data_IF_102324368148
#
_entry.id   IF_102324368148
#
_cell.length_a   1.000
_cell.length_b   1.000
_cell.length_c   1.000
_cell.angle_alpha   90.00
_cell.angle_beta   90.00
_cell.angle_gamma   90.00
#
_symmetry.space_group_name_H-M   'P 1'
#
loop_
_entity.id
_entity.type
_entity.pdbx_description
1 polymer ?
#
# COMPACT_ATOMS: atom_id res chain seq x y z
N UNK A 1 12.24 14.87 -4.23
CA UNK A 1 12.70 13.50 -3.57
C UNK A 1 12.09 12.49 -5.10
N UNK A 2 12.63 11.25 -4.97
CA UNK A 2 12.24 10.41 -5.47
C UNK A 2 10.42 9.95 -5.54
N UNK A 3 9.97 9.90 -6.10
CA UNK A 3 8.22 9.68 -6.10
C UNK A 3 7.75 10.31 -4.98
N UNK A 4 7.64 11.56 -4.97
CA UNK A 4 7.19 12.51 -4.42
C UNK A 4 5.66 12.87 -4.54
N UNK A 5 5.40 12.47 -6.24
CA UNK A 5 3.61 12.80 -6.91
C UNK A 5 3.27 11.73 -6.50
N UNK A 6 3.78 10.34 -6.10
CA UNK A 6 3.53 8.95 -6.01
C UNK A 6 2.96 9.04 -4.21
N UNK A 7 3.56 9.70 -2.95
CA UNK A 7 3.60 10.03 -2.15
C UNK A 7 2.65 10.87 -1.88
N UNK A 8 2.93 12.27 -2.71
CA UNK A 8 1.61 13.09 -2.40
C UNK A 8 0.05 12.62 -2.79
N UNK A 9 -0.29 12.13 -3.76
CA UNK A 9 -0.96 10.98 -4.25
C UNK A 9 -1.92 10.60 -3.31
N UNK A 10 -1.31 9.54 -2.68
CA UNK A 10 -1.68 8.39 -1.82
C UNK A 10 -2.38 9.17 -0.44
N UNK A 11 -1.37 10.50 -0.02
CA UNK A 11 -1.54 11.43 1.27
C UNK A 11 -2.93 12.20 1.11
N UNK A 12 -3.26 12.64 0.08
CA UNK A 12 -4.14 13.35 -0.80
C UNK A 12 -5.91 12.58 -0.85
N UNK A 13 -5.60 11.57 -1.29
CA UNK A 13 -6.84 10.69 -1.24
C UNK A 13 -7.12 9.88 0.09
N UNK A 14 -5.66 10.14 0.85
CA UNK A 14 -6.30 9.38 2.27
C UNK A 14 -6.55 10.34 3.28
N UNK A 15 -5.95 11.87 3.06
CA UNK A 15 -6.58 12.46 4.19
C UNK A 15 -8.44 12.72 3.25
N UNK A 16 -8.50 12.58 1.63
CA UNK A 16 -10.00 12.56 1.37
C UNK A 16 -10.99 12.14 2.16
N UNK A 17 -10.70 11.15 2.35
CA UNK A 17 -11.55 10.11 2.51
C UNK A 17 -11.64 9.24 4.00
N UNK A 18 -10.48 9.57 4.51
CA UNK A 18 -10.59 9.09 6.38
C UNK A 18 -12.22 9.60 6.65
N UNK A 19 -12.65 9.10 7.63
CA UNK A 19 -13.59 9.57 8.56
C UNK A 19 -14.72 9.93 7.35
N UNK A 20 -14.65 9.26 6.33
CA UNK A 20 -16.14 10.23 5.43
C UNK A 20 -16.58 8.52 4.41
N UNK A 21 -15.74 7.31 4.70
CA UNK A 21 -15.84 5.52 3.59
C UNK A 21 -15.91 5.14 4.93
N UNK A 22 -17.35 4.19 4.91
CA UNK A 22 -16.86 2.76 5.62
C UNK A 22 -16.40 1.70 5.20
N UNK A 23 -16.76 0.62 6.05
CA UNK A 23 -16.06 -0.29 5.69
C UNK A 23 -16.98 -1.09 5.28
N UNK A 24 -16.73 -2.14 3.85
CA UNK A 24 -17.53 -3.51 3.67
C UNK A 24 -16.96 -4.38 2.72
N UNK A 25 -16.60 -5.49 3.49
CA UNK A 25 -15.76 -6.79 3.07
C UNK A 25 -16.33 -6.97 1.42
N UNK A 26 -15.55 -7.12 0.53
CA UNK A 26 -15.45 -7.48 -0.90
C UNK A 26 -15.79 -6.28 -2.14
N UNK A 27 -16.19 -4.88 -1.15
CA UNK A 27 -16.49 -3.77 -1.81
C UNK A 27 -14.80 -2.82 -2.50
N UNK A 28 -14.91 -2.92 -3.97
CA UNK A 28 -13.17 -2.43 -4.45
C UNK A 28 -13.85 -0.01 -4.31
N UNK A 29 -13.06 -0.38 -5.22
CA UNK A 29 -13.24 1.50 -5.55
C UNK A 29 -14.27 1.60 -6.19
N UNK A 30 -15.16 1.37 -6.57
CA UNK A 30 -16.44 1.45 -7.21
C UNK A 30 -17.29 1.43 -6.11
N UNK A 31 -17.30 1.11 -4.74
CA UNK A 31 -18.21 1.29 -3.84
C UNK A 31 -18.50 2.72 -3.26
N UNK A 32 -17.03 3.24 -3.68
CA UNK A 32 -17.27 4.89 -3.36
C UNK A 32 -18.16 5.81 -4.02
N UNK A 33 -18.65 5.29 -4.81
CA UNK A 33 -19.67 5.99 -5.61
C UNK A 33 -21.03 5.66 -5.40
N UNK A 34 -21.36 5.15 -4.45
CA UNK A 34 -22.35 5.05 -4.08
C UNK A 34 -23.30 5.91 -2.85
N UNK A 35 -24.07 6.34 -2.45
CA UNK A 35 -24.47 7.15 -1.42
C UNK A 35 -24.23 7.06 0.03
N UNK A 36 -23.88 5.49 0.52
CA UNK A 36 -23.02 5.41 1.28
C UNK A 36 -21.97 4.66 0.31
N UNK A 37 -20.94 5.39 0.78
CA UNK A 37 -19.33 5.40 0.41
C UNK A 37 -18.76 3.77 0.99
N UNK A 38 -18.31 3.04 0.61
CA UNK A 38 -17.81 2.05 1.16
C UNK A 38 -16.47 1.58 0.57
N UNK A 39 -15.89 1.03 1.12
CA UNK A 39 -14.69 -0.26 0.73
C UNK A 39 -13.79 -0.80 1.38
N UNK A 40 -13.75 -2.05 1.23
CA UNK A 40 -12.11 -3.03 1.65
C UNK A 40 -10.91 -2.81 1.86
N UNK A 41 -9.88 -3.48 2.86
CA UNK A 41 -9.00 -3.43 2.88
C UNK A 41 -8.21 -3.16 1.86
N UNK A 42 -8.42 -4.47 0.90
CA UNK A 42 -7.81 -3.91 -0.55
C UNK A 42 -7.75 -3.08 -1.71
N UNK A 43 -9.29 -2.77 -1.74
CA UNK A 43 -9.78 -1.70 -2.71
C UNK A 43 -10.01 -0.61 -2.00
N UNK A 44 -9.12 -0.53 -0.97
CA UNK A 44 -8.60 1.07 -0.82
C UNK A 44 -7.04 1.20 -0.97
N UNK A 45 -6.22 -0.07 -0.33
CA UNK A 45 -5.05 0.51 -0.93
C UNK A 45 -4.64 0.10 -2.48
N UNK A 46 -5.36 -0.79 -3.15
CA UNK A 46 -5.23 -0.88 -4.29
C UNK A 46 -5.56 0.39 -5.06
N UNK A 47 -6.43 1.03 -4.77
CA UNK A 47 -7.25 2.37 -5.05
C UNK A 47 -6.00 3.28 -4.91
N UNK A 48 -5.51 3.63 -3.90
CA UNK A 48 -4.38 4.47 -3.48
C UNK A 48 -2.74 4.31 -3.99
N UNK A 49 -2.64 2.22 -4.02
CA UNK A 49 -1.33 2.43 -5.19
C UNK A 49 -1.77 2.78 -6.36
N UNK A 50 -2.54 2.57 -7.19
CA UNK A 50 -3.06 2.50 -8.75
C UNK A 50 -2.99 3.98 -9.15
N UNK A 51 -3.80 4.26 -8.10
CA UNK A 51 -4.03 6.23 -8.78
C UNK A 51 -2.48 7.22 -8.40
N UNK A 52 -1.48 6.47 -7.57
CA UNK A 52 -0.10 7.05 -7.30
C UNK A 52 0.67 6.74 -8.24
N UNK A 53 0.54 5.36 -9.39
CA UNK A 53 0.99 5.24 -9.64
C UNK A 53 1.10 6.07 -11.16
N UNK A 54 -0.35 5.94 -11.54
CA UNK A 54 -0.31 7.04 -12.76
C UNK A 54 -0.52 7.93 -12.52
N UNK A 55 -0.67 8.96 -11.47
CA UNK A 55 -0.17 10.20 -11.17
C UNK A 55 1.14 10.81 -10.94
N UNK A 56 1.97 9.94 -10.65
CA UNK A 56 3.38 9.87 -11.02
C UNK A 56 3.76 9.73 -12.96
N UNK A 57 3.34 8.44 -13.19
CA UNK A 57 3.53 8.66 -15.06
C UNK A 57 3.23 9.90 -15.38
N UNK A 58 2.32 10.74 -15.09
CA UNK A 58 1.71 11.91 -15.83
C UNK A 58 2.20 12.81 -15.28
N UNK A 59 3.14 13.41 -14.06
CA UNK A 59 3.45 14.22 -13.45
C UNK A 59 5.05 14.01 -14.02
N UNK A 60 5.63 13.19 -14.09
CA UNK A 60 6.85 12.74 -14.85
C UNK A 60 6.86 12.88 -16.32
N UNK A 61 5.99 12.64 -17.06
CA UNK A 61 5.60 12.76 -18.48
C UNK A 61 6.15 11.23 -18.86
N UNK A 62 6.99 10.17 -18.06
CA UNK A 62 7.22 9.12 -18.48
C UNK A 62 6.11 7.64 -17.74
N UNK A 63 6.51 6.64 -18.32
CA UNK A 63 5.64 5.21 -18.13
C UNK A 63 6.71 4.57 -17.04
N UNK A 64 7.11 5.18 -16.31
CA UNK A 64 8.02 4.89 -14.58
C UNK A 64 6.96 3.64 -13.96
N UNK A 65 5.72 3.41 -14.17
CA UNK A 65 5.08 2.18 -13.92
C UNK A 65 4.41 1.69 -15.49
N UNK A 66 4.79 0.49 -15.22
CA UNK A 66 3.83 0.06 -16.17
C UNK A 66 2.24 -0.17 -16.16
N UNK A 67 1.55 -0.01 -17.05
CA UNK A 67 0.05 -0.43 -17.23
C UNK A 67 -0.45 -1.86 -16.39
N UNK A 68 0.63 -2.81 -16.29
CA UNK A 68 0.25 -4.31 -16.36
C UNK A 68 0.78 -3.62 -14.45
N UNK A 69 1.66 -3.55 -14.27
CA UNK A 69 2.16 -2.94 -13.11
C UNK A 69 0.68 -1.94 -11.89
N UNK A 70 0.32 -1.31 -12.88
CA UNK A 70 -0.91 -0.30 -12.25
C UNK A 70 -2.21 -1.22 -12.05
N UNK A 71 -2.54 -2.30 -13.04
CA UNK A 71 -3.76 -2.93 -12.57
C UNK A 71 -3.27 -3.73 -11.89
N UNK A 72 -2.23 -4.49 -11.59
CA UNK A 72 -1.89 -5.37 -10.79
C UNK A 72 -1.92 -5.45 -8.89
N UNK A 73 -2.38 -3.73 -9.02
CA UNK A 73 -2.39 -3.69 -7.59
C UNK A 73 -3.80 -3.78 -7.31
N UNK A 74 -4.93 -4.05 -8.12
CA UNK A 74 -6.08 -3.61 -8.24
C UNK A 74 -6.82 -5.61 -7.77
N UNK A 75 -6.20 -6.09 -6.54
CA UNK A 75 -6.76 -7.61 -5.94
C UNK A 75 -7.13 -7.61 -4.92
N UNK A 76 -6.73 -8.68 -4.26
CA UNK A 76 -6.76 -9.29 -2.85
C UNK A 76 -5.68 -8.78 -2.14
N UNK A 77 -6.01 -8.64 -0.69
CA UNK A 77 -4.55 -8.36 0.27
C UNK A 77 -3.42 -9.37 0.34
N UNK A 78 -3.51 -10.54 -0.03
CA UNK A 78 -2.42 -11.50 -0.10
C UNK A 78 -1.54 -11.06 -1.48
N UNK A 79 -2.49 -11.30 -2.68
CA UNK A 79 -2.51 -10.83 -4.05
C UNK A 79 -1.53 -9.86 -4.18
N UNK A 80 -1.86 -8.52 -3.49
CA UNK A 80 -1.14 -7.54 -3.36
C UNK A 80 0.54 -7.98 -3.01
N UNK A 81 -0.11 -8.26 -2.07
CA UNK A 81 1.72 -8.06 -1.43
C UNK A 81 2.48 -9.38 -2.52
N UNK A 82 1.69 -10.59 -2.96
CA UNK A 82 2.79 -11.40 -3.73
C UNK A 82 3.02 -10.89 -4.91
N UNK A 83 2.32 -9.65 -5.58
CA UNK A 83 2.13 -9.02 -6.54
C UNK A 83 3.82 -8.13 -6.74
N UNK A 84 3.74 -7.33 -5.56
CA UNK A 84 4.97 -6.64 -5.28
C UNK A 84 5.29 -7.20 -4.93
N UNK A 85 6.10 -8.52 -4.07
CA UNK A 85 6.99 -8.85 -3.94
C UNK A 85 7.65 -9.41 -4.95
N UNK A 86 6.66 -10.74 -5.89
CA UNK A 86 7.25 -11.14 -7.43
C UNK A 86 8.12 -10.09 -8.52
N UNK A 87 7.93 -8.94 -8.29
CA UNK A 87 8.41 -7.64 -8.95
C UNK A 87 9.64 -7.31 -8.50
N UNK A 88 9.86 -6.94 -7.26
CA UNK A 88 10.10 -6.41 -6.52
C UNK A 88 11.19 -6.96 -5.96
N UNK A 89 11.08 -8.12 -5.65
CA UNK A 89 12.22 -9.82 -4.81
C UNK A 89 12.43 -8.37 -3.30
N UNK A 90 11.45 -7.40 -3.08
CA UNK A 90 11.95 -6.78 -2.16
C UNK A 90 10.62 -7.52 -1.03
N UNK A 91 10.62 -8.19 0.39
CA UNK A 91 9.98 -8.69 0.98
C UNK A 91 10.97 -8.84 2.73
N UNK A 92 10.40 -7.99 3.76
CA UNK A 92 10.56 -8.05 4.71
C UNK A 92 9.96 -8.39 6.01
N UNK A 93 9.64 -9.25 6.91
CA UNK A 93 8.77 -9.80 7.86
C UNK A 93 8.85 -10.13 9.33
N UNK A 94 8.01 -9.95 10.19
CA UNK A 94 8.20 -10.00 11.35
C UNK A 94 8.72 -9.31 12.15
N UNK A 95 9.43 -9.17 12.91
CA UNK A 95 10.71 -8.85 14.29
C UNK A 95 11.67 -7.36 13.18
N UNK A 96 11.35 -8.00 11.93
CA UNK A 96 12.03 -6.67 11.06
C UNK A 96 10.96 -5.42 11.03
N UNK A 97 10.32 -5.44 11.18
CA UNK A 97 8.99 -4.21 10.92
C UNK A 97 9.03 -3.73 11.82
N UNK A 98 9.90 -2.67 11.68
CA UNK A 98 9.83 -1.48 12.99
C UNK A 98 10.18 0.02 12.14
N UNK A 99 9.88 1.21 12.42
CA UNK A 99 9.66 2.55 11.46
C UNK A 99 10.78 2.57 11.09
N UNK A 100 12.26 2.37 11.72
CA UNK A 100 13.11 2.85 10.64
C UNK A 100 13.51 2.08 9.59
N UNK A 101 13.28 0.80 9.56
CA UNK A 101 13.23 0.10 8.47
C UNK A 101 12.29 -0.10 7.19
N UNK A 102 11.13 0.65 7.84
CA UNK A 102 9.93 0.22 6.70
C UNK A 102 10.60 1.38 5.67
N UNK A 103 10.40 1.05 4.72
CA UNK A 103 9.83 2.04 3.27
C UNK A 103 9.07 2.86 3.46
N UNK A 104 9.43 4.24 2.75
CA UNK A 104 8.34 5.57 3.10
C UNK A 104 7.11 4.98 2.29
N UNK A 105 7.07 4.16 1.54
CA UNK A 105 5.53 4.05 0.61
C UNK A 105 5.17 2.28 0.97
N UNK A 106 5.86 1.80 2.02
CA UNK A 106 5.63 0.43 2.16
C UNK A 106 3.98 -0.11 2.36
N UNK A 107 3.51 -0.99 2.21
CA UNK A 107 2.74 -1.76 1.55
C UNK A 107 3.11 -3.00 3.01
N UNK A 108 1.68 -3.22 3.93
CA UNK A 108 1.90 -3.94 5.16
C UNK A 108 0.93 -4.97 4.77
N UNK A 109 0.89 -6.51 5.04
CA UNK A 109 0.18 -7.02 5.02
C UNK A 109 0.16 -8.10 6.12
N UNK A 110 -0.96 -8.44 6.62
CA UNK A 110 -1.21 -8.79 8.25
C UNK A 110 -1.88 -10.35 7.90
N UNK A 111 -1.51 -10.91 8.96
CA UNK A 111 -2.71 -12.25 9.35
C UNK A 111 -2.94 -12.34 10.20
N UNK A 112 -4.32 -11.22 10.36
CA UNK A 112 -5.50 -11.04 11.38
C UNK A 112 -6.83 -11.92 11.46
N UNK A 113 -6.52 -12.44 13.10
CA UNK A 113 -7.88 -13.60 12.57
C UNK A 113 -7.94 -14.94 12.24
N UNK A 114 -8.48 -16.00 12.29
CA UNK A 114 -8.66 -16.91 10.95
C UNK A 114 -10.23 -17.18 10.83
N UNK A 115 -10.96 -16.13 10.10
CA UNK A 115 -12.05 -16.04 9.47
C UNK A 115 -12.41 -16.96 8.87
N UNK A 116 -13.42 -18.16 9.18
CA UNK A 116 -14.12 -19.41 9.03
C UNK A 116 -13.94 -19.44 7.12
N UNK A 117 -14.37 -17.69 6.65
CA UNK A 117 -13.98 -18.38 5.15
C UNK A 117 -13.08 -18.84 4.13
N UNK A 118 -11.60 -18.21 5.44
CA UNK A 118 -9.83 -17.99 4.97
C UNK A 118 -9.72 -19.86 4.85
N UNK A 119 -10.74 -20.49 5.64
CA UNK A 119 -10.68 -22.20 5.35
C UNK A 119 -10.94 -22.47 3.76
N UNK A 120 -11.68 -22.03 3.34
CA UNK A 120 -12.62 -22.30 1.87
C UNK A 120 -11.48 -21.79 0.95
N UNK A 121 -11.06 -20.54 1.23
CA UNK A 121 -9.99 -19.81 0.38
C UNK A 121 -8.78 -19.41 1.15
N UNK A 122 -7.84 -20.51 0.78
CA UNK A 122 -6.59 -20.34 1.31
C UNK A 122 -5.93 -19.10 0.84
N UNK A 123 -5.21 -17.71 1.36
CA UNK A 123 -4.53 -16.82 1.35
C UNK A 123 -3.26 -16.78 1.16
N UNK A 124 -2.37 -16.33 0.18
CA UNK A 124 -0.71 -16.04 0.43
C UNK A 124 -0.48 -16.09 1.56
N UNK A 125 0.29 -16.89 2.60
CA UNK A 125 0.34 -16.43 3.73
C UNK A 125 -0.44 -16.13 4.78
N UNK A 126 -1.41 -16.38 4.42
CA UNK A 126 -2.22 -16.16 5.61
C UNK A 126 -3.15 -15.06 5.24
N UNK A 127 -2.71 -13.79 4.41
CA UNK A 127 -3.07 -12.50 4.96
C UNK A 127 -4.66 -12.47 4.47
N UNK A 128 -5.09 -11.61 5.38
CA UNK A 128 -6.98 -11.07 5.96
C UNK A 128 -6.78 -9.91 5.61
N UNK A 129 -5.36 -8.77 6.16
CA UNK A 129 -5.86 -7.53 6.09
C UNK A 129 -4.31 -6.98 5.63
N UNK A 130 -4.74 -6.14 4.83
CA UNK A 130 -3.49 -5.26 4.20
C UNK A 130 -3.76 -3.25 4.58
N UNK A 131 -2.51 -2.84 4.88
CA UNK A 131 -2.17 -1.57 5.25
C UNK A 131 -1.59 -0.60 3.99
N UNK A 132 -1.52 0.13 4.12
CA UNK A 132 -0.32 1.62 3.34
C UNK A 132 -0.04 2.71 4.33
N UNK A 133 1.46 2.85 4.07
CA UNK A 133 2.49 3.70 4.59
C UNK A 133 2.22 5.24 3.56
N UNK A 134 1.67 6.03 4.66
CA UNK A 134 1.62 7.68 3.60
C UNK A 134 2.37 8.56 4.55
N UNK A 135 2.96 9.50 3.72
CA UNK A 135 3.69 10.88 4.41
C UNK A 135 2.75 11.90 3.86
N UNK A 136 2.81 12.41 5.03
CA UNK A 136 1.94 14.11 4.91
C UNK A 136 2.93 14.91 4.07
N UNK A 137 2.99 15.34 3.05
CA UNK A 137 3.88 16.29 2.12
C UNK A 137 4.00 17.64 2.86
N UNK A 138 3.56 18.45 4.26
CA UNK A 138 4.14 19.32 4.54
C UNK A 138 4.70 19.13 5.77
N UNK A 139 5.18 17.88 6.51
CA UNK A 139 6.16 18.37 7.61
C UNK A 139 7.03 16.19 7.56
N UNK A 140 6.52 15.79 6.39
CA UNK A 140 7.48 14.58 6.04
C UNK A 140 6.80 13.20 7.13
N UNK A 141 5.54 13.41 8.38
CA UNK A 141 4.97 12.84 9.22
C UNK A 141 3.87 11.49 8.48
N UNK A 142 5.02 10.21 8.69
CA UNK A 142 4.59 9.30 8.34
C UNK A 142 3.30 8.31 9.33
N UNK A 143 2.36 8.15 8.12
CA UNK A 143 1.00 7.76 9.04
C UNK A 143 0.48 6.10 8.24
N UNK A 144 -0.30 5.08 8.82
CA UNK A 144 -0.75 4.04 7.93
C UNK A 144 -2.16 4.49 7.91
N UNK A 145 -2.48 4.31 6.79
CA UNK A 145 -3.82 4.62 5.69
C UNK A 145 -4.25 2.51 5.81
N UNK A 146 -5.77 2.74 6.26
CA UNK A 146 -5.97 1.64 6.08
C UNK A 146 -7.86 1.37 6.39
N UNK A 147 -8.22 0.50 5.35
CA UNK A 147 -10.03 0.11 5.38
C UNK A 147 -10.33 -1.03 7.03
N UNK A 148 -10.96 -1.07 7.65
CA UNK A 148 -10.76 -1.85 8.72
C UNK A 148 -13.07 -1.91 9.13
N UNK A 149 -12.79 -2.95 9.56
CA UNK A 149 -14.35 -3.87 9.72
C UNK A 149 -14.56 -4.05 11.07
N UNK A 150 -13.64 -3.24 12.34
CA UNK A 150 -13.81 -3.23 13.58
C UNK A 150 -14.78 -2.65 14.68
N UNK A 151 -15.65 -3.50 15.52
CA UNK A 151 -16.25 -3.34 16.23
C UNK A 151 -16.33 -1.65 16.89
N UNK A 152 -15.05 -1.31 17.14
CA UNK A 152 -14.91 -0.19 18.01
C UNK A 152 -14.52 1.31 16.84
N UNK A 153 -14.06 0.60 15.76
CA UNK A 153 -13.32 1.62 14.76
C UNK A 153 -13.77 1.09 13.38
N UNK A 154 -14.69 1.60 12.49
CA UNK A 154 -15.22 1.07 11.67
C UNK A 154 -14.82 2.18 10.15
N UNK A 155 -14.35 1.42 8.83
CA UNK A 155 -14.38 2.18 8.04
C UNK A 155 -12.85 2.73 7.18
N UNK A 156 -12.59 4.38 7.29
CA UNK A 156 -11.15 4.51 6.57
C UNK A 156 -10.73 5.21 7.98
N UNK A 157 -9.18 4.94 7.91
CA UNK A 157 -8.25 5.03 9.75
C UNK A 157 -7.42 5.78 8.67
N UNK A 158 -6.53 6.44 9.19
CA UNK A 158 -5.50 7.09 9.38
C UNK A 158 -4.81 7.41 10.33
N UNK A 159 -3.93 6.55 11.12
CA UNK A 159 -3.00 6.77 12.43
C UNK A 159 -2.21 7.15 11.85
N UNK A 160 -0.86 7.80 13.45
CA UNK A 160 0.63 7.86 13.04
C UNK A 160 1.43 6.21 13.16
N UNK A 161 2.63 6.34 12.45
CA UNK A 161 3.19 5.23 11.97
C UNK A 161 3.07 4.56 13.10
N UNK A 162 3.84 5.24 14.30
CA UNK A 162 4.23 4.40 15.68
C UNK A 162 3.04 4.14 16.41
N UNK A 163 1.66 5.25 16.31
CA UNK A 163 0.52 4.41 17.03
C UNK A 163 0.32 3.38 16.43
N UNK A 164 0.27 2.70 15.32
CA UNK A 164 -0.15 1.86 14.23
C UNK A 164 0.91 0.47 15.15
N UNK A 165 1.89 1.24 14.79
CA UNK A 165 3.15 -0.24 14.82
C UNK A 165 2.79 -0.93 15.95
N UNK A 166 2.36 0.27 17.00
CA UNK A 166 2.58 0.10 18.90
C UNK A 166 1.26 -1.10 18.68
N UNK A 167 0.33 -0.45 18.20
CA UNK A 167 -1.40 -1.49 17.85
C UNK A 167 -0.97 -3.30 17.46
N UNK A 168 0.34 -3.11 16.48
CA UNK A 168 0.69 -4.00 15.54
C UNK A 168 1.55 -4.98 16.31
N UNK A 169 1.88 -4.78 17.40
CA UNK A 169 3.40 -5.68 17.92
C UNK A 169 2.61 -7.05 18.36
N UNK A 170 1.58 -7.28 18.88
CA UNK A 170 1.26 -8.87 18.74
C UNK A 170 1.50 -9.46 17.62
N UNK A 171 1.31 -9.31 16.33
CA UNK A 171 1.52 -9.47 14.82
C UNK A 171 3.16 -9.60 14.57
N UNK A 172 3.41 -8.53 14.82
CA UNK A 172 5.10 -8.43 14.33
C UNK A 172 6.06 -9.06 14.90
N UNK A 173 5.70 -9.53 17.15
CA UNK A 173 6.56 -10.63 17.33
C UNK A 173 5.78 -12.56 17.06
N UNK A 174 4.49 -12.58 16.37
CA UNK A 174 4.14 -13.82 15.72
C UNK A 174 4.60 -13.76 14.86
N UNK A 175 5.15 -12.82 13.76
CA UNK A 175 5.85 -13.15 12.49
C UNK A 175 4.33 -13.00 11.45
N UNK A 176 3.59 -12.45 12.02
CA UNK A 176 2.23 -12.50 11.21
C UNK A 176 2.03 -11.35 10.18
N UNK A 177 3.07 -10.75 10.06
CA UNK A 177 3.65 -9.34 9.04
C UNK A 177 4.41 -9.53 8.23
N UNK A 178 3.83 -8.90 6.63
CA UNK A 178 4.85 -8.66 5.84
C UNK A 178 4.98 -7.32 4.95
N UNK A 179 5.95 -7.10 4.61
CA UNK A 179 6.00 -5.49 4.18
C UNK A 179 7.17 -5.68 2.53
N UNK A 180 6.36 -5.03 1.35
CA UNK A 180 6.65 -4.63 0.44
C UNK A 180 6.40 -3.51 0.15
N UNK A 181 7.56 -3.12 -0.63
CA UNK A 181 7.60 -1.46 -1.34
C UNK A 181 6.89 -1.84 -2.89
N UNK A 182 6.00 -0.91 -3.28
CA UNK A 182 5.69 -0.75 -4.50
C UNK A 182 6.17 0.35 -5.04
N UNK A 183 6.97 1.37 -4.70
CA UNK A 183 7.69 2.49 -5.26
C UNK A 183 8.58 1.72 -6.52
N UNK A 184 9.26 -0.18 -6.08
CA UNK A 184 10.56 -0.24 -6.78
C UNK A 184 9.92 -0.80 -8.13
N UNK A 185 8.58 -1.01 -8.67
CA UNK A 185 8.00 -0.97 -8.89
C UNK A 185 7.99 -0.09 -10.19
N UNK A 186 8.29 0.60 -10.44
CA UNK A 186 8.90 1.32 -11.17
C UNK A 186 9.94 0.96 -11.69
N UNK A 187 10.32 1.25 -13.21
CA UNK A 187 11.16 0.82 -13.89
C UNK A 187 11.97 1.67 -13.68
N UNK A 188 13.37 1.14 -13.17
CA UNK A 188 14.57 2.30 -12.55
C UNK A 188 15.43 2.98 -13.94
N UNK A 189 15.11 4.34 -13.26
CA UNK A 189 16.08 5.51 -13.91
C UNK A 189 17.28 5.25 -14.43
N UNK A 190 18.09 4.20 -13.98
CA UNK A 190 19.64 3.57 -13.74
C UNK A 190 20.69 3.59 -15.61
N UNK A 191 19.51 3.32 -15.99
CA UNK A 191 19.77 2.76 -17.73
C UNK A 191 20.27 3.86 -18.33
N UNK A 192 19.96 5.15 -18.48
CA UNK A 192 19.72 6.35 -19.57
C UNK A 192 20.82 7.40 -19.42
N UNK A 193 21.80 7.21 -17.81
CA UNK A 193 22.56 8.36 -17.66
C UNK A 193 24.08 8.02 -18.25
N UNK A 194 24.04 6.61 -18.33
CA UNK A 194 25.67 6.07 -18.35
C UNK A 194 25.69 5.92 -20.40
N UNK A 195 24.90 6.57 -21.15
CA UNK A 195 24.84 6.08 -22.73
C UNK A 195 25.63 7.78 -23.13
N UNK A 196 25.18 9.02 -22.31
CA UNK A 196 25.81 10.27 -22.67
C UNK A 196 26.62 10.25 -22.74
N UNK A 197 27.55 9.84 -21.80
CA UNK A 197 29.00 10.03 -21.43
C UNK A 197 30.30 9.38 -22.37
N UNK A 198 29.07 8.18 -23.61
CA UNK A 198 30.35 7.33 -24.08
C UNK A 198 30.28 7.50 -25.84
N UNK A 199 29.40 8.78 -25.97
CA UNK A 199 29.20 9.36 -27.41
C UNK A 199 30.24 10.74 -27.56
N UNK A 200 30.98 11.22 -26.57
CA UNK A 200 31.42 12.36 -27.13
C UNK A 200 32.95 12.58 -26.36
N UNK A 201 33.84 11.01 -26.33
CA UNK A 201 35.09 10.84 -26.52
C UNK A 201 35.51 10.52 -27.41
#
# INVERSE_FOLDING_TARGET
MPFETFEATMWQLAQRYTGKVGYRRGVKSEGLRASSSLIDCSGWVGLLLSQAMEAENIASGLSAFSATAISSVQTWSDRIIDVVHTRTHYLFQGEDVCAQRLPRSATIGLRMGAPSWANNHPRIRGITHIAQVVHRSRDDAAFVSEAYGGSERSGLLLAPLDEWLGLMQPYVCSGDVWVVDPSLMAVSRLENSASDEAVNR
#
